data_IF_815825897641
#
_entry.id   IF_815825897641
#
_cell.length_a   1.000
_cell.length_b   1.000
_cell.length_c   1.000
_cell.angle_alpha   90.00
_cell.angle_beta   90.00
_cell.angle_gamma   90.00
#
_symmetry.space_group_name_H-M   'P 1'
#
loop_
_entity.id
_entity.type
_entity.pdbx_description
1 polymer ?
#
# COMPACT_ATOMS: atom_id res chain seq x y z
N UNK A 1 -9.24 -12.50 -25.96
CA UNK A 1 -10.11 -12.84 -24.67
C UNK A 1 -9.33 -13.11 -23.73
N UNK A 2 -8.86 -12.02 -22.63
CA UNK A 2 -8.22 -11.67 -21.72
C UNK A 2 -8.97 -12.95 -20.41
N UNK A 3 -7.98 -14.01 -20.28
CA UNK A 3 -8.55 -14.74 -19.08
C UNK A 3 -7.71 -14.19 -17.49
N UNK A 4 -8.51 -14.91 -16.53
CA UNK A 4 -7.57 -14.96 -15.00
C UNK A 4 -6.32 -14.72 -15.17
N UNK A 5 -5.68 -16.31 -15.98
CA UNK A 5 -4.40 -16.48 -16.00
C UNK A 5 -3.62 -15.53 -16.45
N UNK A 6 -3.33 -14.70 -17.53
CA UNK A 6 -3.09 -13.34 -18.26
C UNK A 6 -3.25 -12.36 -17.01
N UNK A 7 -4.02 -12.50 -16.28
CA UNK A 7 -3.91 -10.90 -14.91
C UNK A 7 -2.85 -11.85 -14.02
N UNK A 8 -2.68 -13.30 -13.56
CA UNK A 8 -1.75 -13.32 -12.59
C UNK A 8 -0.96 -13.73 -13.59
N UNK A 9 -0.17 -13.80 -14.36
CA UNK A 9 1.07 -13.68 -15.11
C UNK A 9 1.39 -12.18 -14.65
N UNK A 10 0.36 -11.08 -15.14
CA UNK A 10 1.16 -9.63 -15.22
C UNK A 10 1.26 -9.04 -13.51
N UNK A 11 0.23 -9.94 -12.76
CA UNK A 11 0.53 -9.35 -11.16
C UNK A 11 1.97 -9.84 -10.64
N UNK A 12 2.65 -11.50 -11.37
CA UNK A 12 3.71 -11.89 -10.90
C UNK A 12 5.06 -10.94 -11.50
N UNK A 13 4.52 -10.56 -12.37
CA UNK A 13 5.75 -9.54 -13.21
C UNK A 13 5.77 -8.32 -12.35
N UNK A 14 4.51 -7.23 -12.41
CA UNK A 14 4.67 -6.35 -11.24
C UNK A 14 5.58 -6.74 -9.99
N UNK A 15 4.79 -7.69 -9.42
CA UNK A 15 6.09 -8.19 -7.95
C UNK A 15 7.07 -8.61 -7.84
N UNK A 16 7.95 -8.15 -9.24
CA UNK A 16 9.39 -7.53 -9.09
C UNK A 16 9.63 -6.54 -8.73
N UNK A 17 8.85 -5.75 -9.31
CA UNK A 17 9.74 -4.19 -9.61
C UNK A 17 8.58 -3.68 -8.12
N UNK A 18 9.21 -3.06 -6.81
CA UNK A 18 8.82 -2.95 -5.66
C UNK A 18 10.00 -2.25 -4.82
N UNK A 19 9.37 -1.61 -3.66
CA UNK A 19 9.65 -1.03 -3.08
C UNK A 19 10.53 -2.08 -1.39
N UNK A 20 9.70 -2.76 -1.31
CA UNK A 20 9.29 -3.53 -0.29
C UNK A 20 10.53 -4.47 -0.09
N UNK A 21 11.28 -4.58 0.40
CA UNK A 21 12.23 -5.87 1.12
C UNK A 21 11.25 -7.48 1.24
N UNK A 22 11.46 -8.36 0.85
CA UNK A 22 10.71 -9.47 1.45
C UNK A 22 11.97 -10.41 1.35
N UNK A 23 11.64 -10.88 2.80
CA UNK A 23 12.67 -12.04 2.85
C UNK A 23 12.55 -13.37 2.14
N UNK A 24 13.24 -13.87 1.75
CA UNK A 24 13.02 -15.60 1.63
C UNK A 24 12.80 -16.42 2.35
N UNK A 25 12.13 -17.59 2.42
CA UNK A 25 11.93 -18.16 3.32
C UNK A 25 13.51 -19.13 4.12
N UNK A 26 14.42 -18.80 3.31
CA UNK A 26 15.98 -19.55 3.93
C UNK A 26 16.68 -18.20 4.28
N UNK A 27 16.32 -16.77 4.59
CA UNK A 27 17.00 -15.71 4.81
C UNK A 27 17.62 -16.00 6.54
N UNK A 28 18.14 -15.25 7.11
CA UNK A 28 18.32 -15.31 8.45
C UNK A 28 17.33 -14.22 9.21
N UNK A 29 17.01 -13.35 8.19
CA UNK A 29 15.76 -12.11 8.88
C UNK A 29 14.76 -12.45 8.38
N UNK A 30 14.58 -13.91 7.97
CA UNK A 30 13.39 -14.28 7.27
C UNK A 30 12.11 -13.92 8.92
N UNK A 31 10.97 -13.23 8.75
CA UNK A 31 10.24 -12.93 10.13
C UNK A 31 10.72 -11.79 10.70
N UNK A 32 11.68 -10.94 10.98
CA UNK A 32 12.64 -10.22 11.32
C UNK A 32 11.97 -8.56 11.24
N UNK A 33 11.04 -8.00 12.13
CA UNK A 33 10.15 -6.62 11.30
C UNK A 33 11.71 -5.76 10.91
N UNK A 34 12.90 -5.71 11.94
CA UNK A 34 13.71 -4.73 11.93
C UNK A 34 14.86 -5.87 11.63
N UNK A 35 15.48 -5.95 10.69
CA UNK A 35 16.87 -6.61 10.41
C UNK A 35 17.84 -5.65 10.36
N UNK A 36 19.37 -6.35 11.35
CA UNK A 36 20.18 -5.71 11.75
C UNK A 36 21.33 -5.63 10.88
N UNK A 37 20.89 -6.11 9.71
CA UNK A 37 22.32 -6.38 8.29
C UNK A 37 21.23 -6.18 7.51
N UNK A 38 21.86 -6.10 6.27
CA UNK A 38 21.23 -5.70 4.80
C UNK A 38 21.21 -7.17 4.11
N UNK A 39 20.30 -7.57 3.06
CA UNK A 39 20.87 -9.04 2.92
C UNK A 39 20.37 -9.27 1.63
N UNK A 40 20.73 -9.98 0.06
CA UNK A 40 20.11 -10.03 -0.81
C UNK A 40 18.93 -10.24 -1.01
N UNK A 41 17.90 -10.53 -0.29
CA UNK A 41 16.52 -10.99 -1.10
C UNK A 41 16.19 -9.59 -1.66
N UNK A 42 14.85 -10.16 -2.45
CA UNK A 42 14.37 -8.98 -3.88
C UNK A 42 13.57 -8.64 -3.20
N UNK A 43 13.93 -6.68 -3.56
CA UNK A 43 12.82 -6.03 -3.52
C UNK A 43 11.09 -6.64 -4.34
N UNK A 44 9.85 -6.53 -3.72
CA UNK A 44 8.94 -6.80 -4.22
C UNK A 44 8.07 -5.31 -4.22
N UNK A 45 6.94 -5.52 -4.73
CA UNK A 45 5.46 -4.92 -4.78
C UNK A 45 5.13 -4.59 -2.74
N UNK A 46 4.07 -3.84 -2.80
CA UNK A 46 3.25 -4.41 -1.46
C UNK A 46 1.96 -5.04 -1.96
N UNK A 47 2.23 -5.83 -1.13
CA UNK A 47 0.46 -6.51 -1.60
C UNK A 47 -0.27 -5.64 -1.91
N UNK A 48 -0.61 -4.63 -1.17
CA UNK A 48 -1.70 -3.41 -0.74
C UNK A 48 -1.95 -2.87 -2.10
N UNK A 49 -0.38 -2.74 -2.57
CA UNK A 49 -0.66 -1.54 -3.85
C UNK A 49 -1.25 -2.86 -4.98
N UNK A 50 -0.72 -4.06 -5.32
CA UNK A 50 -1.29 -5.46 -6.05
C UNK A 50 -2.85 -5.63 -5.65
N UNK A 51 -3.09 -5.16 -4.49
CA UNK A 51 -4.87 -5.59 -4.25
C UNK A 51 -5.47 -4.39 -4.73
N UNK A 52 -4.76 -3.21 -4.66
CA UNK A 52 -5.76 -1.73 -5.09
C UNK A 52 -5.50 -1.39 -6.37
N UNK A 53 -4.59 -2.06 -6.87
CA UNK A 53 -4.99 -2.37 -8.76
C UNK A 53 -5.92 -3.15 -9.33
N UNK A 54 -5.77 -4.19 -8.42
CA UNK A 54 -7.05 -5.26 -8.94
C UNK A 54 -8.65 -4.99 -8.50
N UNK A 55 -8.35 -4.39 -7.66
CA UNK A 55 -9.79 -3.09 -7.03
C UNK A 55 -10.28 -2.12 -8.22
N UNK A 56 -9.26 -1.41 -8.54
CA UNK A 56 -9.43 -0.53 -9.89
C UNK A 56 -10.00 -1.37 -11.26
N UNK A 57 -8.96 -2.08 -11.28
CA UNK A 57 -9.73 -3.06 -12.40
C UNK A 57 -10.64 -3.61 -12.68
N UNK A 58 -11.11 -3.64 -11.25
CA UNK A 58 -12.79 -4.92 -10.78
C UNK A 58 -13.81 -3.89 -11.37
N UNK A 59 -13.78 -2.34 -10.80
CA UNK A 59 -14.47 -1.35 -10.84
C UNK A 59 -14.79 -0.68 -12.22
N UNK A 60 -13.38 -0.55 -13.02
CA UNK A 60 -13.38 -0.22 -14.33
C UNK A 60 -13.82 -0.73 -15.27
N UNK A 61 -13.67 -2.32 -15.51
CA UNK A 61 -14.72 -3.45 -16.20
C UNK A 61 -15.97 -3.64 -15.66
N UNK A 62 -16.59 -3.33 -14.48
CA UNK A 62 -17.72 -3.54 -14.40
C UNK A 62 -18.66 -1.89 -15.23
N UNK A 63 -17.52 -0.63 -15.03
CA UNK A 63 -18.06 1.00 -15.66
C UNK A 63 -18.13 0.41 -17.27
N UNK A 64 -17.51 -0.22 -17.97
CA UNK A 64 -17.12 -0.59 -19.36
C UNK A 64 -18.36 -1.70 -19.87
N UNK A 65 -19.63 -2.22 -18.87
CA UNK A 65 -20.93 -2.43 -18.81
C UNK A 65 -20.03 -4.26 -19.20
N UNK A 66 -18.85 -4.46 -18.25
CA UNK A 66 -18.77 -6.00 -18.12
C UNK A 66 -19.40 -6.70 -16.95
N UNK A 67 -20.16 -7.92 -17.02
CA UNK A 67 -20.59 -8.42 -15.84
C UNK A 67 -19.44 -9.10 -14.82
N UNK A 68 -19.95 -8.89 -13.48
CA UNK A 68 -19.29 -9.62 -12.25
C UNK A 68 -18.38 -10.71 -12.37
N UNK A 69 -19.33 -11.86 -13.05
CA UNK A 69 -19.45 -13.22 -13.07
C UNK A 69 -18.48 -13.76 -14.35
N UNK A 70 -18.14 -12.87 -15.91
CA UNK A 70 -17.41 -12.83 -16.58
C UNK A 70 -15.76 -12.23 -16.33
N UNK A 71 -15.68 -11.55 -15.11
CA UNK A 71 -14.56 -10.60 -14.59
C UNK A 71 -13.41 -11.61 -14.29
N UNK A 72 -12.74 -11.17 -15.43
CA UNK A 72 -10.63 -11.55 -15.20
C UNK A 72 -10.46 -11.34 -13.72
N UNK A 73 -10.30 -9.86 -13.23
CA UNK A 73 -9.88 -9.39 -12.53
C UNK A 73 -10.81 -10.00 -10.91
N UNK A 74 -12.20 -10.60 -11.24
CA UNK A 74 -12.37 -11.12 -10.09
C UNK A 74 -12.19 -12.82 -9.83
N UNK A 75 -11.10 -13.13 -10.92
CA UNK A 75 -11.01 -14.52 -11.02
C UNK A 75 -10.70 -15.53 -9.57
N UNK A 76 -10.89 -16.72 -9.28
CA UNK A 76 -10.74 -17.37 -8.20
C UNK A 76 -9.02 -17.37 -8.53
N UNK A 77 -8.50 -17.59 -9.03
CA UNK A 77 -6.66 -17.99 -9.30
C UNK A 77 -6.00 -16.34 -8.78
N UNK A 78 -7.14 -15.17 -9.14
CA UNK A 78 -6.03 -13.91 -8.67
C UNK A 78 -6.58 -13.67 -7.05
N UNK A 79 -7.80 -14.08 -6.45
CA UNK A 79 -8.11 -14.13 -5.13
C UNK A 79 -7.31 -14.68 -4.38
N UNK A 80 -6.35 -16.14 -4.73
CA UNK A 80 -5.94 -17.45 -4.39
C UNK A 80 -4.19 -16.52 -4.57
N UNK A 81 -4.08 -15.75 -4.96
CA UNK A 81 -2.30 -15.70 -5.43
C UNK A 81 -2.54 -13.92 -4.34
N UNK A 82 -3.42 -13.41 -4.56
CA UNK A 82 -3.17 -11.68 -3.53
C UNK A 82 -3.12 -12.67 -1.86
N UNK A 83 -4.02 -13.70 -1.31
CA UNK A 83 -3.89 -14.14 -0.27
C UNK A 83 -2.39 -14.53 -0.08
N UNK A 84 -1.83 -15.28 -0.72
CA UNK A 84 -0.88 -16.15 -0.44
C UNK A 84 0.16 -14.85 -0.47
N UNK A 85 0.44 -14.27 -1.64
CA UNK A 85 1.12 -12.92 -1.20
C UNK A 85 1.18 -12.34 -0.11
N UNK A 86 -0.05 -11.86 0.34
CA UNK A 86 0.08 -11.25 1.76
C UNK A 86 0.21 -12.29 3.15
N UNK A 87 -0.16 -13.19 2.80
CA UNK A 87 0.72 -13.94 3.77
C UNK A 87 1.68 -14.18 3.62
N UNK A 88 2.72 -14.27 3.09
CA UNK A 88 3.96 -14.79 2.26
C UNK A 88 4.56 -13.53 2.98
N UNK A 89 4.38 -12.12 2.72
CA UNK A 89 4.74 -11.02 3.34
C UNK A 89 5.36 -10.27 4.62
N UNK A 90 3.94 -11.21 5.13
CA UNK A 90 3.33 -11.00 6.30
C UNK A 90 4.49 -11.19 7.45
N UNK A 91 4.87 -12.98 7.19
CA UNK A 91 5.50 -13.91 7.92
C UNK A 91 7.29 -13.80 7.38
N UNK A 92 7.13 -12.77 6.31
CA UNK A 92 8.47 -12.31 5.64
C UNK A 92 9.10 -11.31 6.39
N UNK A 93 8.48 -10.15 6.74
CA UNK A 93 8.68 -9.08 7.64
C UNK A 93 8.31 -9.25 8.84
N UNK A 94 7.67 -10.38 9.60
CA UNK A 94 7.79 -10.39 10.70
C UNK A 94 6.33 -9.72 11.54
N UNK A 95 5.31 -9.90 10.73
CA UNK A 95 4.18 -9.27 10.84
C UNK A 95 3.19 -10.11 10.63
N UNK A 96 2.86 -10.36 11.93
CA UNK A 96 1.62 -11.19 12.01
C UNK A 96 0.53 -10.37 12.44
N UNK A 97 -0.42 -10.68 11.58
CA UNK A 97 -2.11 -9.90 11.53
C UNK A 97 -2.89 -10.42 13.07
N UNK A 98 -2.31 -11.66 13.38
CA UNK A 98 -3.11 -12.66 14.03
C UNK A 98 -3.25 -11.78 15.45
N UNK A 99 -2.58 -11.24 16.36
CA UNK A 99 -2.55 -10.46 17.38
C UNK A 99 -2.82 -8.75 17.84
N UNK A 100 -2.86 -8.27 16.73
CA UNK A 100 -3.31 -6.70 17.24
C UNK A 100 -4.78 -6.47 17.13
N UNK A 101 -5.26 -7.33 18.48
CA UNK A 101 -6.66 -7.48 18.92
C UNK A 101 -5.75 -5.91 20.27
N UNK A 102 -5.71 -4.93 20.09
CA UNK A 102 -5.58 -4.26 21.53
C UNK A 102 -6.24 -4.54 22.36
N UNK A 103 -5.56 -5.89 23.45
CA UNK A 103 -6.13 -5.83 24.71
C UNK A 103 -6.14 -4.12 24.95
N UNK A 104 -7.00 -3.44 25.91
CA UNK A 104 -7.49 -2.43 26.24
C UNK A 104 -5.88 -2.62 27.23
N UNK A 105 -5.22 -1.29 27.49
CA UNK A 105 -4.30 -0.73 29.05
C UNK A 105 -5.46 -0.58 29.80
N UNK A 106 -5.47 -1.44 31.02
CA UNK A 106 -6.42 -1.15 32.33
C UNK A 106 -5.93 0.49 32.50
N UNK A 107 -6.80 1.70 32.18
CA UNK A 107 -6.56 2.60 33.20
C UNK A 107 -6.22 2.50 34.41
N UNK A 108 -5.03 2.72 34.79
CA UNK A 108 -4.99 3.13 36.21
C UNK A 108 -5.32 4.30 36.49
N UNK A 109 -6.36 4.47 37.07
CA UNK A 109 -6.78 6.30 37.31
C UNK A 109 -6.39 6.54 38.54
N UNK A 110 -5.60 7.20 38.43
CA UNK A 110 -4.65 8.04 39.47
C UNK A 110 -5.40 9.85 39.64
N UNK A 111 -6.57 9.87 40.78
CA UNK A 111 -7.48 11.26 40.66
C UNK A 111 -6.20 12.33 41.13
N UNK A 112 -6.86 13.76 40.68
CA UNK A 112 -6.06 14.52 40.43
C UNK A 112 -5.64 15.27 42.01
N UNK A 113 -4.71 16.04 41.73
CA UNK A 113 -4.23 17.29 42.87
C UNK A 113 -3.34 18.32 42.34
N UNK A 114 -4.54 19.53 42.01
CA UNK A 114 -4.11 21.05 42.21
C UNK A 114 -2.42 21.45 41.94
N UNK A 115 -2.72 22.25 40.93
CA UNK A 115 -2.22 24.06 41.02
C UNK A 115 -1.07 25.04 41.03
N UNK A 116 -0.91 26.04 39.97
CA UNK A 116 -0.48 26.76 39.86
C UNK A 116 1.02 27.07 39.25
N UNK A 117 1.36 27.91 38.85
CA UNK A 117 1.07 29.38 38.11
C UNK A 117 2.39 29.87 37.67
N UNK A 118 2.49 30.06 36.55
CA UNK A 118 3.57 32.01 36.20
C UNK A 118 3.81 31.96 35.00
N UNK A 119 3.57 33.06 34.80
CA UNK A 119 4.07 33.50 33.45
C UNK A 119 5.45 33.79 32.75
N UNK A 120 5.69 34.79 32.01
CA UNK A 120 6.00 35.32 31.32
C UNK A 120 6.86 35.83 29.96
N UNK A 121 6.64 36.78 28.77
CA UNK A 121 7.38 37.66 28.29
C UNK A 121 7.96 37.39 27.04
N UNK A 122 8.12 37.36 25.70
CA UNK A 122 8.25 38.09 24.92
C UNK A 122 8.86 37.85 24.32
N UNK A 123 9.43 38.91 23.06
CA UNK A 123 8.41 39.49 21.82
C UNK A 123 9.36 39.56 20.52
N UNK A 124 8.80 39.68 18.84
CA UNK A 124 9.76 40.25 18.33
C UNK A 124 9.37 39.89 17.27
N UNK A 125 8.62 41.38 16.43
CA UNK A 125 8.19 41.68 15.32
C UNK A 125 9.10 41.75 14.14
N UNK A 126 9.03 41.39 12.76
CA UNK A 126 8.13 42.14 12.17
C UNK A 126 8.46 41.83 10.08
N UNK A 127 7.16 41.51 9.32
CA UNK A 127 6.86 41.62 8.12
C UNK A 127 8.06 42.01 7.36
N UNK A 128 8.61 41.40 6.12
CA UNK A 128 7.69 42.30 4.74
C UNK A 128 7.75 41.08 3.57
N UNK A 129 7.08 41.69 2.92
CA UNK A 129 6.13 40.93 1.61
C UNK A 129 6.37 40.65 0.18
N UNK A 130 6.96 40.04 -0.60
CA UNK A 130 6.49 40.33 -2.08
C UNK A 130 5.46 38.67 -2.93
N UNK A 131 4.69 39.04 -3.38
CA UNK A 131 4.16 38.21 -4.08
C UNK A 131 4.96 37.99 -5.96
N UNK A 132 4.34 37.01 -5.89
CA UNK A 132 4.46 36.85 -7.70
C UNK A 132 3.69 35.83 -8.12
N UNK A 133 2.71 35.52 -8.35
CA UNK A 133 2.16 34.28 -9.34
C UNK A 133 2.35 33.82 -10.73
N UNK A 134 2.64 32.71 -10.81
CA UNK A 134 2.42 31.98 -12.11
C UNK A 134 2.34 30.78 -12.34
N UNK A 135 1.41 29.93 -12.95
CA UNK A 135 1.65 28.78 -13.09
C UNK A 135 2.18 27.93 -13.78
N UNK A 136 2.06 26.82 -13.64
CA UNK A 136 2.09 25.53 -14.40
C UNK A 136 1.09 24.29 -13.74
N UNK A 137 0.14 24.21 -14.49
CA UNK A 137 -0.20 22.41 -14.47
C UNK A 137 0.67 20.90 -14.50
N UNK A 138 0.64 20.16 -13.97
CA UNK A 138 1.03 18.80 -14.35
C UNK A 138 -0.11 18.07 -15.12
N UNK A 139 -0.06 18.03 -16.25
CA UNK A 139 -0.67 17.19 -17.51
C UNK A 139 0.17 16.44 -17.31
N UNK A 140 -0.05 15.09 -17.49
CA UNK A 140 0.52 13.47 -18.39
C UNK A 140 0.99 12.86 -16.95
N UNK A 141 0.50 12.24 -16.43
CA UNK A 141 0.75 10.70 -15.70
C UNK A 141 -0.72 9.78 -16.17
N UNK A 142 -1.94 10.26 -16.98
CA UNK A 142 -3.13 9.72 -17.22
C UNK A 142 -3.08 9.18 -18.30
N UNK A 143 -2.10 9.23 -19.03
CA UNK A 143 -1.85 8.55 -20.88
C UNK A 143 -1.83 7.49 -20.72
N UNK A 144 -1.13 6.41 -19.49
CA UNK A 144 -0.39 5.24 -19.76
C UNK A 144 -1.49 4.14 -19.25
N UNK A 145 -2.46 4.74 -18.26
CA UNK A 145 -3.34 3.66 -17.76
C UNK A 145 -4.43 3.55 -18.84
N UNK A 146 -4.63 4.08 -19.73
CA UNK A 146 -6.19 3.62 -20.89
C UNK A 146 -5.24 3.16 -21.78
N UNK A 147 -4.37 3.13 -22.40
CA UNK A 147 -3.98 2.13 -23.44
C UNK A 147 -4.00 0.45 -23.01
N UNK A 148 -3.35 -0.09 -21.84
CA UNK A 148 -3.46 -1.07 -21.27
C UNK A 148 -4.99 -1.61 -20.88
N UNK A 149 -5.79 -0.98 -20.78
CA UNK A 149 -7.23 -1.20 -20.53
C UNK A 149 -8.10 -1.09 -21.92
N UNK A 150 -7.83 -0.22 -23.27
CA UNK A 150 -8.13 -0.64 -24.45
C UNK A 150 -7.74 -1.77 -25.18
N UNK A 151 -6.49 -2.27 -25.11
CA UNK A 151 -6.07 -3.35 -25.73
C UNK A 151 -6.61 -4.59 -25.02
N UNK A 152 -7.38 -4.66 -23.27
CA UNK A 152 -7.43 -6.02 -23.02
C UNK A 152 -8.89 -6.13 -23.60
N UNK A 153 -9.56 -5.22 -24.15
CA UNK A 153 -11.41 -5.65 -24.51
C UNK A 153 -10.98 -5.62 -25.77
N UNK A 154 -10.63 -5.70 -27.08
CA UNK A 154 -10.53 -5.94 -28.35
C UNK A 154 -10.52 -7.20 -28.36
#
# INVERSE_FOLDING_TARGET
>A
MCSGAHVLEFLRYLDQFGKTKVHNQTCPFFGLPNPPAPCPCPLRQAWGSLDALIGRLRAAYEEHGGRPEGNPFGAKAVRIYLREVRDFQAKARGVSYEKKRKRPKPKVTATPQSAAAAEAAAAGSSAETTDHSTVLRPTSLDHVSSRVVKDFVE
#
